data_IF_986980966009
#
_entry.id   IF_986980966009
#
_cell.length_a   1.000
_cell.length_b   1.000
_cell.length_c   1.000
_cell.angle_alpha   90.00
_cell.angle_beta   90.00
_cell.angle_gamma   90.00
#
_symmetry.space_group_name_H-M   'P 1'
#
loop_
_entity.id
_entity.type
_entity.pdbx_description
1 polymer ?
#
# COMPACT_ATOMS: atom_id res chain seq x y z
N UNK A 1 8.35 -1.57 14.43
CA UNK A 1 7.39 -1.28 12.83
C UNK A 1 6.34 -1.69 14.04
N UNK A 2 4.80 -1.47 13.46
CA UNK A 2 3.96 -1.57 13.88
C UNK A 2 2.94 -2.40 12.32
N UNK A 3 2.18 -3.45 12.44
CA UNK A 3 1.61 -4.55 11.67
C UNK A 3 0.30 -4.80 12.10
N UNK A 4 -0.84 -4.78 10.90
CA UNK A 4 -2.16 -5.09 11.78
C UNK A 4 -2.64 -6.06 10.46
N UNK A 5 -3.24 -7.17 10.28
CA UNK A 5 -3.86 -8.16 9.26
C UNK A 5 -5.10 -8.07 9.21
N UNK A 6 -6.46 -7.35 8.84
CA UNK A 6 -7.84 -7.77 8.70
C UNK A 6 -7.57 -9.08 7.20
N UNK A 7 -9.05 -9.70 7.07
CA UNK A 7 -8.91 -10.62 6.10
C UNK A 7 -10.76 -10.51 6.18
N UNK A 8 -11.09 -9.91 5.09
CA UNK A 8 -12.97 -10.09 4.53
C UNK A 8 -12.71 -11.37 3.59
N UNK A 9 -13.87 -11.88 3.23
CA UNK A 9 -14.02 -12.57 2.07
C UNK A 9 -13.31 -12.70 1.44
N UNK A 10 -12.86 -11.52 0.24
CA UNK A 10 -12.62 -11.19 -1.20
C UNK A 10 -11.10 -10.35 -0.94
N UNK A 11 -11.05 -9.92 0.60
CA UNK A 11 -9.56 -8.97 0.28
C UNK A 11 -8.67 -8.89 1.60
N UNK A 12 -7.78 -9.07 1.51
CA UNK A 12 -6.97 -8.60 3.05
C UNK A 12 -6.36 -7.73 3.15
N UNK A 13 -6.08 -7.36 4.10
CA UNK A 13 -6.01 -6.05 4.34
C UNK A 13 -4.08 -5.82 5.30
N UNK A 14 -4.17 -5.78 4.56
CA UNK A 14 -2.12 -5.10 5.74
C UNK A 14 -2.08 -3.48 5.87
N UNK A 15 -2.01 -3.18 7.34
CA UNK A 15 -1.51 -1.78 7.79
C UNK A 15 -0.55 -1.79 8.38
N UNK A 16 0.65 -1.10 7.90
CA UNK A 16 2.14 -0.95 8.49
C UNK A 16 2.22 0.25 8.90
N UNK A 17 2.99 0.67 9.84
CA UNK A 17 3.90 1.98 10.72
C UNK A 17 5.48 1.12 10.47
N UNK A 18 6.07 1.85 10.12
CA UNK A 18 7.61 1.62 10.05
C UNK A 18 8.27 3.42 10.38
N UNK A 19 8.99 3.03 11.66
CA UNK A 19 10.04 4.05 11.82
C UNK A 19 10.63 4.66 11.13
N UNK A 20 11.01 5.63 10.78
CA UNK A 20 12.64 5.67 10.45
C UNK A 20 14.05 4.75 10.27
N UNK A 21 13.92 4.24 11.70
CA UNK A 21 15.08 3.14 12.13
C UNK A 21 14.60 1.83 11.90
N UNK A 22 13.34 1.35 11.40
CA UNK A 22 12.97 0.38 11.08
C UNK A 22 13.49 -0.35 9.72
N UNK A 23 13.65 -1.75 10.08
CA UNK A 23 14.14 -2.24 8.66
C UNK A 23 13.29 -2.36 7.95
N UNK A 24 13.56 -2.27 6.56
CA UNK A 24 13.00 -2.69 5.36
C UNK A 24 12.41 -3.78 5.21
N UNK A 25 13.91 -4.89 5.10
CA UNK A 25 14.01 -6.29 4.77
C UNK A 25 13.02 -7.11 5.84
N UNK A 26 13.35 -6.61 6.94
CA UNK A 26 12.02 -7.42 8.09
C UNK A 26 10.57 -7.30 7.39
N UNK A 27 10.63 -5.79 7.58
CA UNK A 27 8.86 -5.72 6.74
C UNK A 27 8.13 -6.67 5.31
N UNK A 28 9.38 -6.50 4.47
CA UNK A 28 9.37 -7.13 3.19
C UNK A 28 8.97 -8.52 4.08
N UNK A 29 9.82 -9.39 4.44
CA UNK A 29 9.73 -10.47 4.45
C UNK A 29 8.19 -11.07 5.36
N UNK A 30 8.11 -10.11 6.25
CA UNK A 30 6.53 -9.96 7.13
C UNK A 30 5.54 -10.31 6.56
N UNK A 31 5.61 -8.76 5.63
CA UNK A 31 4.21 -8.67 3.71
C UNK A 31 4.03 -10.65 3.45
N UNK A 32 5.43 -10.47 3.12
CA UNK A 32 5.49 -12.07 2.69
C UNK A 32 4.69 -13.15 3.14
N UNK A 33 5.34 -13.98 4.42
CA UNK A 33 4.40 -14.13 4.99
C UNK A 33 3.33 -14.49 5.59
N UNK A 34 2.52 -12.75 5.58
CA UNK A 34 1.48 -12.99 5.76
C UNK A 34 0.33 -13.22 4.35
N UNK A 35 0.77 -13.04 3.26
CA UNK A 35 0.07 -13.39 1.80
C UNK A 35 0.01 -15.52 2.06
N UNK A 36 -0.88 -15.22 2.80
CA UNK A 36 -1.49 -16.68 3.30
C UNK A 36 -2.81 -17.57 1.93
N UNK A 37 -3.40 -16.38 1.46
CA UNK A 37 -4.80 -16.85 0.82
C UNK A 37 -4.60 -15.94 -0.71
N UNK A 38 -5.49 -17.24 -1.30
CA UNK A 38 -5.17 -16.82 -2.80
C UNK A 38 -6.25 -15.47 -3.23
N UNK A 39 -6.38 -14.48 -2.45
CA UNK A 39 -6.88 -13.14 -2.52
C UNK A 39 -6.81 -12.00 -2.61
N UNK A 40 -7.19 -11.18 -3.16
CA UNK A 40 -6.36 -9.55 -3.66
C UNK A 40 -5.71 -8.99 -1.96
N UNK A 41 -4.95 -8.33 -2.25
CA UNK A 41 -4.10 -7.68 -1.03
C UNK A 41 -4.26 -6.12 -1.57
N UNK A 42 -3.99 -5.74 0.02
CA UNK A 42 -3.73 -4.50 0.13
C UNK A 42 -2.85 -3.91 1.44
N UNK A 43 -2.10 -3.13 0.78
CA UNK A 43 -0.86 -3.05 2.17
C UNK A 43 -0.87 -2.02 1.74
N UNK A 44 -1.52 -1.10 3.00
CA UNK A 44 -1.20 0.50 3.31
C UNK A 44 -0.56 1.36 4.86
N UNK A 45 -0.20 2.33 4.53
CA UNK A 45 0.50 2.43 5.76
C UNK A 45 1.67 3.86 5.76
N UNK A 46 2.16 4.12 6.63
CA UNK A 46 3.45 5.05 6.89
C UNK A 46 4.57 4.16 6.50
N UNK A 47 5.21 3.98 5.50
CA UNK A 47 6.40 3.51 5.01
C UNK A 47 7.56 4.11 5.53
N UNK A 48 7.73 5.48 5.96
CA UNK A 48 8.72 6.00 6.16
C UNK A 48 9.87 6.23 5.22
N UNK A 49 9.76 5.95 3.78
CA UNK A 49 10.66 6.10 2.61
C UNK A 49 10.24 7.01 1.57
N UNK A 50 10.87 7.96 0.78
CA UNK A 50 10.25 8.56 -0.46
C UNK A 50 9.78 7.94 -1.30
N UNK A 51 9.04 7.38 -1.58
CA UNK A 51 8.32 6.85 -3.22
C UNK A 51 9.16 6.81 -4.35
N UNK A 52 9.10 8.62 -4.33
CA UNK A 52 9.73 9.44 -5.93
C UNK A 52 11.16 9.36 -5.37
N UNK A 53 11.57 8.81 -4.92
CA UNK A 53 13.12 8.97 -4.83
C UNK A 53 14.08 7.71 -5.86
N UNK A 54 14.77 8.74 -6.65
CA UNK A 54 15.59 7.58 -7.66
C UNK A 54 16.51 6.28 -6.76
N UNK A 55 16.20 5.33 -6.89
CA UNK A 55 17.47 4.58 -6.17
C UNK A 55 17.19 3.09 -5.74
N UNK A 56 17.75 2.05 -5.00
CA UNK A 56 18.00 0.71 -4.99
C UNK A 56 16.97 1.23 -3.37
N UNK A 57 16.04 1.64 -3.71
CA UNK A 57 14.93 1.06 -2.17
C UNK A 57 14.52 -0.55 -2.36
N UNK A 58 14.63 -1.09 -1.47
CA UNK A 58 14.56 -2.51 -0.86
C UNK A 58 12.97 -2.75 -1.14
N UNK A 59 11.83 -2.24 -0.21
CA UNK A 59 10.87 -1.90 -0.35
C UNK A 59 10.19 -2.10 -1.70
N UNK A 60 10.54 -0.81 -2.44
CA UNK A 60 9.99 -0.69 -3.87
C UNK A 60 10.31 -1.30 -4.40
N UNK A 61 11.08 -2.11 -4.65
CA UNK A 61 11.90 -3.45 -5.27
C UNK A 61 11.02 -4.68 -4.86
N UNK A 62 10.91 -4.49 -3.82
CA UNK A 62 9.83 -5.88 -3.67
C UNK A 62 8.42 -5.59 -3.81
N UNK A 63 7.75 -4.51 -3.78
CA UNK A 63 6.44 -4.49 -4.01
C UNK A 63 6.22 -5.12 -5.60
N UNK A 64 7.70 -4.34 -6.57
CA UNK A 64 7.30 -4.91 -8.21
C UNK A 64 7.78 -5.47 -8.41
N UNK A 65 8.59 -6.08 -7.53
CA UNK A 65 8.94 -7.87 -7.73
C UNK A 65 7.97 -8.85 -7.67
N UNK A 66 7.07 -8.74 -6.71
CA UNK A 66 6.03 -9.21 -6.17
C UNK A 66 4.56 -8.80 -7.22
N UNK A 67 4.90 -8.25 -7.98
CA UNK A 67 3.88 -7.92 -8.90
C UNK A 67 2.94 -6.91 -8.27
N UNK A 68 3.03 -6.06 -7.09
CA UNK A 68 1.99 -4.64 -6.45
C UNK A 68 1.83 -4.02 -7.11
N UNK A 69 1.24 -2.84 -7.21
CA UNK A 69 0.74 -1.81 -7.52
C UNK A 69 0.75 -0.45 -6.72
N UNK A 70 0.85 0.78 -7.11
CA UNK A 70 1.58 1.95 -6.00
C UNK A 70 -0.19 2.71 -6.65
N UNK A 71 -0.84 2.96 -5.74
CA UNK A 71 -2.48 3.80 -5.94
C UNK A 71 -1.73 5.20 -5.21
N UNK A 72 -0.88 5.58 -5.01
CA UNK A 72 -0.37 6.85 -4.45
C UNK A 72 0.55 7.51 -5.17
N UNK A 73 -0.20 8.59 -5.48
CA UNK A 73 0.97 9.16 -6.66
C UNK A 73 1.24 10.74 -6.40
N UNK A 74 0.66 11.20 -5.38
CA UNK A 74 0.54 12.27 -5.04
C UNK A 74 1.05 13.07 -3.88
N UNK A 75 2.10 13.55 -3.15
CA UNK A 75 2.85 13.94 -2.27
C UNK A 75 1.38 13.63 -0.95
N UNK A 76 1.81 13.18 0.02
CA UNK A 76 1.03 12.88 1.57
C UNK A 76 1.74 13.29 2.78
N UNK A 77 3.07 14.18 3.02
CA UNK A 77 3.75 14.94 3.28
C UNK A 77 3.94 16.38 3.05
N UNK A 78 3.80 17.41 4.29
CA UNK A 78 4.15 18.59 4.31
C UNK A 78 5.03 18.47 3.55
N UNK A 79 6.74 17.89 3.81
CA UNK A 79 7.57 17.71 2.74
C UNK A 79 7.72 17.76 1.27
N UNK A 80 6.57 17.73 1.14
CA UNK A 80 6.36 17.23 -0.13
C UNK A 80 6.87 15.65 -0.84
N UNK A 81 6.62 14.59 -0.13
CA UNK A 81 7.19 13.21 -0.08
C UNK A 81 5.80 12.09 0.00
N UNK A 82 5.74 11.04 -0.73
CA UNK A 82 4.86 9.95 -0.66
C UNK A 82 5.05 9.18 0.35
N UNK A 83 4.86 9.22 1.65
CA UNK A 83 5.65 8.04 2.62
C UNK A 83 4.38 7.26 3.06
N UNK A 84 3.07 7.63 2.81
CA UNK A 84 1.88 7.16 3.16
C UNK A 84 1.45 6.44 1.90
N UNK A 85 1.79 5.62 1.70
CA UNK A 85 1.61 4.43 0.41
C UNK A 85 0.56 3.57 0.74
N UNK A 86 -0.12 2.94 -0.36
CA UNK A 86 -0.83 1.89 -0.65
C UNK A 86 -0.64 0.87 -1.48
N UNK A 87 -0.20 -0.19 -1.56
CA UNK A 87 -0.04 -1.40 -2.76
C UNK A 87 -0.67 -2.11 -2.75
N UNK A 88 -1.84 -2.23 -3.85
CA UNK A 88 -2.33 -4.01 -4.33
C UNK A 88 -2.24 -4.79 -5.29
N UNK A 89 -2.06 -5.63 -4.83
CA UNK A 89 -2.07 -6.96 -5.59
C UNK A 89 -3.10 -7.46 -5.66
N UNK A 90 -4.07 -7.96 -7.19
CA UNK A 90 -5.28 -8.15 -7.50
C UNK A 90 -5.18 -9.00 -8.96
N UNK A 91 -4.61 -9.86 -8.75
CA UNK A 91 -4.45 -11.28 -10.35
C UNK A 91 -5.78 -11.55 -10.26
N UNK A 92 -6.81 -11.39 -10.26
CA UNK A 92 -8.33 -11.90 -10.68
C UNK A 92 -8.73 -10.55 -11.33
N UNK A 93 -8.11 -9.68 -11.35
CA UNK A 93 -8.88 -8.08 -11.71
C UNK A 93 -10.61 -7.71 -11.25
N UNK A 94 -10.73 -8.64 -10.13
CA UNK A 94 -12.10 -8.92 -9.63
C UNK A 94 -12.58 -7.20 -8.83
N UNK A 95 -11.46 -6.77 -8.06
CA UNK A 95 -11.95 -5.52 -7.72
C UNK A 95 -11.01 -4.22 -7.94
N UNK A 96 -12.02 -3.19 -7.96
CA UNK A 96 -11.55 -1.65 -8.38
C UNK A 96 -11.32 -1.00 -6.86
N UNK A 97 -9.69 -0.25 -7.24
CA UNK A 97 -9.38 0.59 -5.90
C UNK A 97 -9.42 1.32 -6.45
N UNK A 98 -9.90 3.08 -5.82
CA UNK A 98 -9.72 4.11 -5.96
C UNK A 98 -9.08 4.78 -4.89
N UNK A 99 -8.18 5.75 -4.72
CA UNK A 99 -7.58 6.17 -4.02
C UNK A 99 -7.72 8.14 -4.00
N UNK A 100 -8.37 8.60 -2.85
CA UNK A 100 -8.70 9.98 -2.47
C UNK A 100 -7.85 10.72 -2.09
N UNK A 101 -6.98 11.28 -2.39
CA UNK A 101 -5.81 12.40 -1.38
C UNK A 101 -6.95 13.43 -0.96
N UNK A 102 -6.95 13.87 0.31
CA UNK A 102 -7.75 15.19 0.55
C UNK A 102 -6.60 15.89 0.54
N UNK A 103 -7.00 17.61 -0.17
CA UNK A 103 -6.02 18.37 -0.26
C UNK A 103 -5.26 19.45 0.81
N UNK A 104 -6.53 19.49 1.68
CA UNK A 104 -5.80 19.91 3.67
C UNK A 104 -4.83 18.71 4.28
N UNK A 105 -3.65 19.61 4.87
CA UNK A 105 -2.99 18.29 5.93
C UNK A 105 -3.58 18.21 7.34
N UNK A 106 -3.58 17.26 7.73
CA UNK A 106 -3.76 17.29 9.15
C UNK A 106 -2.28 17.11 9.98
N UNK A 107 -2.40 17.62 10.73
CA UNK A 107 -0.32 17.82 11.16
C UNK A 107 0.48 17.63 10.11
N UNK A 108 1.25 17.15 9.64
CA UNK A 108 2.31 16.86 8.81
C UNK A 108 1.55 16.08 7.75
N UNK A 109 0.74 15.46 7.62
CA UNK A 109 -0.02 14.16 6.74
C UNK A 109 -1.01 14.61 6.06
N UNK A 110 -1.61 14.33 4.84
CA UNK A 110 -2.71 14.30 4.32
C UNK A 110 -3.73 13.06 4.64
N UNK A 111 -4.56 13.44 4.65
CA UNK A 111 -5.86 12.11 5.02
C UNK A 111 -6.16 11.35 3.39
N UNK A 112 -5.90 9.81 3.26
CA UNK A 112 -6.61 8.98 2.37
C UNK A 112 -7.22 8.46 2.55
N UNK A 113 -8.37 8.70 1.47
CA UNK A 113 -9.32 7.32 1.75
C UNK A 113 -9.53 6.47 0.21
N UNK A 114 -9.17 5.26 0.25
CA UNK A 114 -9.42 4.27 -0.88
C UNK A 114 -10.51 3.23 -0.42
N UNK A 115 -11.05 3.37 -2.02
CA UNK A 115 -12.55 2.90 -1.98
C UNK A 115 -12.00 1.84 -3.08
N UNK A 116 -12.84 0.42 -2.65
CA UNK A 116 -12.61 -0.40 -2.62
C UNK A 116 -14.17 -1.07 -3.62
N UNK A 117 -14.43 -1.34 -5.15
CA UNK A 117 -15.62 -1.74 -5.03
C UNK A 117 -15.01 -3.09 -6.07
N UNK A 118 -16.59 -3.98 -6.30
CA UNK A 118 -16.18 -4.99 -7.30
C UNK A 118 -16.07 -4.42 -8.56
N UNK A 119 -15.32 -4.95 -9.64
CA UNK A 119 -14.99 -4.25 -10.87
C UNK A 119 -15.92 -5.16 -12.01
N UNK A 120 -16.43 -4.06 -12.60
CA UNK A 120 -17.63 -4.57 -13.61
C UNK A 120 -17.25 -5.64 -14.16
N UNK A 121 -18.09 -6.88 -14.12
CA UNK A 121 -18.10 -8.33 -15.07
C UNK A 121 -18.36 -7.82 -16.59
N UNK A 122 -17.49 -7.94 -17.38
CA UNK A 122 -17.91 -7.39 -18.72
C UNK A 122 -18.83 -8.67 -19.26
N UNK A 123 -19.68 -8.86 -19.30
CA UNK A 123 -20.69 -9.92 -19.57
C UNK A 123 -20.30 -9.80 -21.57
N UNK A 124 -19.94 -10.99 -21.43
CA UNK A 124 -19.49 -11.24 -23.17
C UNK A 124 -21.11 -11.29 -23.64
#
# INVERSE_FOLDING_TARGET
MQLSKFCSENLDLIAIYRSKQGNQQEMNKLIKQLKTRNVPQMVVGDLNFHYLEEGANSTKQFFKKENYSQLILEPTHIEGNIIDQAYVKDESRLLKFTAEIQTKYYTDHRCIAIVVNHGEKTEL
#
